data_IF_218586476005
#
_entry.id   IF_218586476005
#
_cell.length_a   1.000
_cell.length_b   1.000
_cell.length_c   1.000
_cell.angle_alpha   90.00
_cell.angle_beta   90.00
_cell.angle_gamma   90.00
#
_symmetry.space_group_name_H-M   'P 1'
#
loop_
_entity.id
_entity.type
_entity.pdbx_description
1 polymer ?
#
# COMPACT_ATOMS: atom_id res chain seq x y z
N UNK A 1 14.75 -7.43 30.39
CA UNK A 1 14.66 -8.69 30.19
C UNK A 1 14.00 -8.63 29.04
N UNK A 2 14.42 -10.56 28.37
CA UNK A 2 14.72 -10.55 27.02
C UNK A 2 12.58 -10.40 26.87
N UNK A 3 12.87 -10.30 25.41
CA UNK A 3 11.34 -10.37 24.48
C UNK A 3 10.58 -11.72 24.98
N UNK A 4 11.01 -12.69 25.00
CA UNK A 4 10.59 -13.84 25.07
C UNK A 4 10.78 -14.43 26.61
N UNK A 5 10.93 -14.13 27.36
CA UNK A 5 11.14 -14.15 28.65
C UNK A 5 9.76 -13.53 29.64
N UNK A 6 9.53 -12.52 28.71
CA UNK A 6 8.46 -11.30 29.42
C UNK A 6 7.34 -11.80 28.58
N UNK A 7 7.19 -12.63 27.48
CA UNK A 7 5.72 -13.16 26.76
C UNK A 7 5.60 -14.47 27.74
N UNK A 8 6.23 -15.04 28.05
CA UNK A 8 5.93 -16.06 29.30
C UNK A 8 5.74 -15.96 30.66
N UNK A 9 5.76 -14.65 30.85
CA UNK A 9 5.69 -14.64 32.34
C UNK A 9 4.31 -13.49 32.07
N UNK A 10 4.22 -12.47 30.97
CA UNK A 10 2.64 -11.92 31.09
C UNK A 10 1.60 -12.73 30.59
N UNK A 11 1.81 -14.12 29.83
CA UNK A 11 0.92 -14.82 29.43
C UNK A 11 0.40 -15.76 30.67
N UNK A 12 0.69 -15.89 31.61
CA UNK A 12 -0.27 -16.34 33.26
C UNK A 12 -0.84 -15.46 33.93
N UNK A 13 -0.84 -13.63 34.03
CA UNK A 13 -1.33 -13.08 34.55
C UNK A 13 -1.88 -11.89 34.23
N UNK A 14 -1.92 -11.60 32.88
CA UNK A 14 -2.75 -10.36 31.75
C UNK A 14 -4.08 -10.91 31.54
N UNK A 15 -4.90 -10.04 31.94
CA UNK A 15 -6.27 -10.12 31.45
C UNK A 15 -6.47 -9.25 30.20
N UNK A 16 -6.50 -10.13 28.97
CA UNK A 16 -6.26 -9.84 27.91
C UNK A 16 -7.73 -8.92 27.53
N UNK A 17 -7.64 -7.53 27.28
CA UNK A 17 -8.55 -6.91 26.64
C UNK A 17 -9.17 -7.21 25.31
N UNK A 18 -10.59 -6.77 25.18
CA UNK A 18 -11.12 -6.91 23.50
C UNK A 18 -10.22 -5.89 22.85
N UNK A 19 -10.12 -4.96 23.28
CA UNK A 19 -9.83 -3.73 22.56
C UNK A 19 -8.76 -3.40 23.27
N UNK A 20 -7.64 -3.09 22.57
CA UNK A 20 -5.89 -2.35 22.82
C UNK A 20 -5.40 -1.19 22.38
N UNK A 21 -5.56 -0.18 23.46
CA UNK A 21 -5.29 1.13 22.59
C UNK A 21 -4.11 1.21 22.88
N UNK A 22 -2.82 1.82 22.26
CA UNK A 22 -1.94 1.94 22.04
C UNK A 22 -1.30 3.13 22.05
N UNK A 23 -2.01 3.87 20.66
CA UNK A 23 -1.86 5.61 20.41
C UNK A 23 -2.66 7.05 21.41
N UNK A 24 -3.32 6.09 22.41
CA UNK A 24 -3.94 6.90 23.38
C UNK A 24 -4.91 7.93 22.77
N UNK A 25 -5.28 7.79 21.46
CA UNK A 25 -6.43 8.20 20.70
C UNK A 25 -6.60 7.35 19.62
N UNK A 26 -8.43 7.34 19.08
CA UNK A 26 -9.06 6.68 18.67
C UNK A 26 -9.18 7.34 17.68
N UNK A 27 -8.37 8.07 16.81
CA UNK A 27 -8.64 8.62 15.94
C UNK A 27 -7.55 7.88 14.90
N UNK A 28 -6.66 7.39 15.06
CA UNK A 28 -5.68 6.39 14.10
C UNK A 28 -6.79 5.39 13.69
N UNK A 29 -7.03 4.54 14.70
CA UNK A 29 -7.92 3.37 14.38
C UNK A 29 -9.16 3.89 13.73
N UNK A 30 -10.03 4.81 13.58
CA UNK A 30 -11.26 5.52 13.36
C UNK A 30 -10.43 5.19 11.45
N UNK A 31 -9.28 6.23 11.31
CA UNK A 31 -9.32 6.52 10.03
C UNK A 31 -8.50 5.03 8.99
N UNK A 32 -8.29 4.28 10.10
CA UNK A 32 -7.32 2.88 9.57
C UNK A 32 -9.30 1.93 9.16
N UNK A 33 -10.14 2.22 9.61
CA UNK A 33 -11.12 1.40 9.70
C UNK A 33 -11.90 1.73 8.35
N UNK A 34 -11.93 3.38 8.26
CA UNK A 34 -12.72 4.22 7.05
C UNK A 34 -12.02 4.38 5.64
N UNK A 35 -10.66 4.46 6.23
CA UNK A 35 -9.84 4.21 4.71
C UNK A 35 -9.96 3.02 3.83
N UNK A 36 -9.73 1.69 4.98
CA UNK A 36 -9.75 -0.11 4.66
C UNK A 36 -11.36 -0.12 3.63
N UNK A 37 -12.40 0.67 4.68
CA UNK A 37 -13.48 0.35 4.20
C UNK A 37 -13.94 0.93 2.42
N UNK A 38 -13.59 2.30 2.43
CA UNK A 38 -13.13 2.82 0.91
C UNK A 38 -12.10 2.39 0.12
N UNK A 39 -11.26 1.73 0.27
CA UNK A 39 -10.52 1.13 -0.24
C UNK A 39 -10.91 -0.68 -0.64
N UNK A 40 -11.95 -0.89 0.11
CA UNK A 40 -12.19 -2.12 -0.23
C UNK A 40 -13.26 -2.32 -1.31
N UNK A 41 -14.69 -1.09 -1.53
CA UNK A 41 -15.38 -0.58 -2.30
C UNK A 41 -14.84 -0.09 -3.55
N UNK A 42 -13.72 0.76 -3.34
CA UNK A 42 -13.44 1.20 -4.76
C UNK A 42 -12.16 0.08 -5.11
N UNK A 43 -11.16 -0.60 -4.99
CA UNK A 43 -10.60 -1.70 -5.83
C UNK A 43 -11.80 -2.61 -6.19
N UNK A 44 -13.01 -2.94 -5.66
CA UNK A 44 -13.32 -3.78 -6.08
C UNK A 44 -14.86 -3.25 -6.74
N UNK A 45 -14.69 -2.42 -7.32
CA UNK A 45 -15.54 -1.67 -7.95
C UNK A 45 -14.78 -1.33 -9.54
N UNK A 46 -13.28 -1.12 -9.45
CA UNK A 46 -12.11 -0.98 -10.07
C UNK A 46 -11.81 -2.74 -11.34
N UNK A 47 -11.60 -3.27 -10.23
CA UNK A 47 -11.99 -4.98 -10.83
C UNK A 47 -13.35 -5.12 -11.44
N UNK A 48 -14.27 -4.72 -11.44
CA UNK A 48 -15.44 -4.94 -11.74
C UNK A 48 -15.39 -3.85 -13.58
N UNK A 49 -15.26 -2.56 -12.96
CA UNK A 49 -15.08 -2.21 -14.26
C UNK A 49 -14.16 -2.67 -15.08
N UNK A 50 -12.79 -2.98 -14.52
CA UNK A 50 -11.75 -3.50 -16.01
C UNK A 50 -12.53 -4.61 -16.78
N UNK A 51 -13.29 -5.36 -16.17
CA UNK A 51 -13.76 -6.76 -16.65
C UNK A 51 -14.44 -5.83 -17.60
N UNK A 52 -15.02 -5.27 -17.28
CA UNK A 52 -16.10 -4.99 -18.55
C UNK A 52 -15.82 -3.78 -20.10
N UNK A 53 -14.85 -3.61 -19.85
CA UNK A 53 -13.77 -2.65 -20.96
C UNK A 53 -13.42 -3.78 -21.61
N UNK A 54 -14.33 -3.56 -22.94
CA UNK A 54 -13.79 -4.61 -23.97
C UNK A 54 -12.77 -4.11 -24.79
N UNK A 55 -12.20 -3.00 -24.82
CA UNK A 55 -11.06 -1.93 -25.60
C UNK A 55 -9.43 -2.95 -24.52
N UNK A 56 -9.95 -3.51 -23.28
CA UNK A 56 -8.72 -3.72 -22.41
C UNK A 56 -8.11 -4.77 -23.18
N UNK A 57 -6.65 -5.02 -23.60
CA UNK A 57 -6.20 -6.42 -24.21
C UNK A 57 -5.71 -7.10 -22.48
N UNK A 58 -5.63 -8.37 -22.58
CA UNK A 58 -5.52 -9.52 -21.57
C UNK A 58 -4.01 -8.97 -20.43
N UNK A 59 -3.26 -8.42 -21.16
CA UNK A 59 -2.21 -8.55 -20.15
C UNK A 59 -2.02 -6.64 -19.61
N UNK A 60 -3.28 -5.78 -20.22
CA UNK A 60 -3.76 -4.69 -19.28
C UNK A 60 -4.61 -4.96 -17.90
N UNK A 61 -5.74 -5.76 -18.26
CA UNK A 61 -6.06 -6.30 -17.22
C UNK A 61 -5.51 -6.86 -15.92
N UNK A 62 -4.92 -8.11 -16.43
CA UNK A 62 -4.00 -8.75 -15.73
C UNK A 62 -3.45 -7.66 -14.23
N UNK A 63 -2.28 -6.76 -15.33
CA UNK A 63 -1.45 -5.94 -14.36
C UNK A 63 -2.63 -5.28 -13.28
N UNK A 64 -4.27 -4.54 -13.74
CA UNK A 64 -4.86 -4.04 -12.96
C UNK A 64 -5.81 -4.63 -12.17
N UNK A 65 -6.05 -5.73 -12.23
CA UNK A 65 -6.13 -6.76 -11.48
C UNK A 65 -4.96 -7.27 -10.14
N UNK A 66 -3.82 -7.74 -10.45
CA UNK A 66 -2.94 -7.59 -9.87
C UNK A 66 -2.52 -6.55 -8.73
N UNK A 67 -2.42 -5.64 -9.25
CA UNK A 67 -2.70 -4.43 -8.59
C UNK A 67 -3.53 -3.88 -7.34
N UNK A 68 -4.85 -4.27 -8.01
CA UNK A 68 -6.10 -4.12 -7.31
C UNK A 68 -6.14 -4.99 -6.00
N UNK A 69 -5.33 -6.38 -6.05
CA UNK A 69 -5.46 -7.21 -5.20
C UNK A 69 -4.56 -6.99 -3.91
N UNK A 70 -3.03 -6.48 -4.61
CA UNK A 70 -2.14 -5.87 -3.76
C UNK A 70 -3.04 -4.74 -2.87
N UNK A 71 -3.36 -3.95 -3.47
CA UNK A 71 -4.14 -3.00 -2.66
C UNK A 71 -5.25 -3.48 -1.76
N UNK A 72 -6.04 -4.27 -2.10
CA UNK A 72 -7.12 -5.04 -0.86
C UNK A 72 -6.01 -5.56 -0.02
N UNK A 73 -5.35 -6.36 -0.16
CA UNK A 73 -4.30 -7.36 0.71
C UNK A 73 -3.31 -5.98 1.94
N UNK A 74 -3.37 -4.71 1.12
CA UNK A 74 -2.74 -3.81 2.18
C UNK A 74 -3.79 -3.31 3.22
N UNK A 75 -5.04 -2.98 2.45
CA UNK A 75 -6.57 -2.20 3.26
C UNK A 75 -6.66 -3.23 4.48
N UNK A 76 -6.83 -4.53 3.64
CA UNK A 76 -6.96 -5.98 4.93
C UNK A 76 -5.59 -5.66 6.15
N UNK A 77 -4.36 -5.49 5.65
CA UNK A 77 -3.24 -5.46 6.60
C UNK A 77 -3.84 -4.19 7.40
N UNK A 78 -3.79 -3.06 6.93
CA UNK A 78 -4.56 -1.61 7.91
C UNK A 78 -5.65 -1.48 8.54
N UNK A 79 -6.64 -2.38 8.76
CA UNK A 79 -8.30 -2.77 8.68
C UNK A 79 -7.76 -3.83 10.52
N UNK A 80 -6.83 -4.51 10.08
CA UNK A 80 -6.84 -5.47 11.01
C UNK A 80 -5.70 -5.13 12.03
N UNK A 81 -4.47 -4.48 11.65
CA UNK A 81 -3.64 -4.08 13.22
C UNK A 81 -4.05 -2.40 12.83
N UNK A 82 -4.86 -1.56 12.39
CA UNK A 82 -4.31 -0.22 13.09
C UNK A 82 -2.96 -0.03 13.26
N UNK A 83 -2.03 -0.04 12.57
CA UNK A 83 -0.83 0.26 13.19
C UNK A 83 -0.42 1.27 13.34
N UNK A 84 -0.16 1.40 14.91
CA UNK A 84 0.97 2.75 15.35
C UNK A 84 2.51 2.87 15.54
N UNK A 85 3.05 3.88 15.48
CA UNK A 85 4.21 4.04 15.22
C UNK A 85 4.63 5.22 16.27
N UNK A 86 5.62 4.50 16.97
CA UNK A 86 6.11 5.21 18.49
C UNK A 86 7.64 5.16 18.80
N UNK A 87 8.63 6.50 18.70
CA UNK A 87 9.71 6.52 18.83
C UNK A 87 10.23 6.20 20.24
N UNK A 88 10.97 5.80 20.50
CA UNK A 88 11.64 5.80 22.06
C UNK A 88 13.04 6.23 22.25
N UNK A 89 13.51 7.47 22.82
CA UNK A 89 14.96 7.88 22.69
C UNK A 89 15.98 6.93 23.76
N UNK A 90 15.39 6.37 24.27
CA UNK A 90 16.32 5.45 25.20
C UNK A 90 16.87 4.40 24.58
N UNK A 91 16.34 3.83 24.01
CA UNK A 91 16.19 2.56 23.00
C UNK A 91 16.87 2.85 21.62
N UNK A 92 16.89 3.81 20.94
CA UNK A 92 17.16 4.79 19.67
C UNK A 92 15.85 3.52 18.60
N UNK A 93 15.18 3.23 18.90
CA UNK A 93 14.15 2.24 18.35
C UNK A 93 13.01 2.93 17.97
N UNK A 94 12.21 2.43 17.00
CA UNK A 94 11.01 2.74 16.67
C UNK A 94 10.57 1.39 16.26
N UNK A 95 9.23 1.93 16.97
CA UNK A 95 8.13 0.64 17.67
C UNK A 95 6.81 0.69 16.56
N UNK A 96 6.85 -0.59 15.67
CA UNK A 96 5.35 -0.58 15.02
C UNK A 96 4.38 -1.34 15.51
N UNK A 97 3.32 -1.08 16.52
CA UNK A 97 2.66 -2.04 17.38
C UNK A 97 1.11 -1.82 16.63
N UNK A 98 0.68 -3.13 16.92
CA UNK A 98 -0.44 -3.41 16.23
C UNK A 98 -1.86 -2.82 17.71
N UNK A 99 -2.71 -2.15 16.61
CA UNK A 99 -3.71 -1.43 17.64
C UNK A 99 -5.11 -1.89 17.59
N UNK A 100 -6.08 -1.53 18.11
CA UNK A 100 -7.27 -2.40 17.72
C UNK A 100 -8.23 -3.39 18.47
N UNK A 101 -8.81 -4.29 17.84
CA UNK A 101 -9.09 -5.50 18.54
C UNK A 101 -8.23 -6.66 18.66
N UNK A 102 -8.23 -7.21 19.57
CA UNK A 102 -7.31 -8.31 20.08
C UNK A 102 -7.46 -9.31 19.24
N UNK A 103 -5.70 -9.91 18.56
CA UNK A 103 -5.53 -10.39 17.58
C UNK A 103 -4.10 -11.36 17.96
N UNK A 104 -4.16 -12.71 18.01
CA UNK A 104 -2.86 -13.58 18.06
C UNK A 104 -1.95 -13.15 18.16
N UNK A 105 -0.55 -13.15 18.87
CA UNK A 105 0.69 -12.44 18.48
C UNK A 105 1.02 -12.65 17.68
N UNK A 106 1.42 -13.99 16.94
CA UNK A 106 1.98 -14.20 15.86
C UNK A 106 1.02 -13.89 15.01
N UNK A 107 -0.19 -13.76 14.53
CA UNK A 107 -1.43 -13.60 13.93
C UNK A 107 -0.56 -11.52 13.37
N UNK A 108 -1.04 -11.49 14.23
CA UNK A 108 -0.56 -10.07 14.36
C UNK A 108 0.84 -9.38 13.42
N UNK A 109 1.61 -10.53 14.14
CA UNK A 109 3.43 -9.85 13.70
C UNK A 109 3.43 -10.25 11.85
N UNK A 110 2.39 -11.31 11.67
CA UNK A 110 2.72 -11.48 10.16
C UNK A 110 1.82 -10.39 9.60
N UNK A 111 0.63 -9.99 10.19
CA UNK A 111 -0.22 -9.02 9.40
C UNK A 111 0.41 -7.51 9.32
N UNK A 112 1.60 -7.35 10.58
CA UNK A 112 2.75 -6.06 10.56
C UNK A 112 3.56 -6.07 9.49
N UNK A 113 4.07 -7.26 9.45
CA UNK A 113 4.79 -7.76 8.18
C UNK A 113 4.40 -7.29 6.80
N UNK A 114 3.23 -8.04 6.53
CA UNK A 114 2.41 -7.86 5.18
C UNK A 114 1.86 -6.34 5.11
N UNK A 115 1.79 -5.55 6.59
CA UNK A 115 1.64 -4.49 6.61
C UNK A 115 2.82 -3.34 5.59
N UNK A 116 4.30 -3.45 6.24
CA UNK A 116 5.30 -3.08 5.62
C UNK A 116 5.77 -3.59 4.34
N UNK A 117 5.15 -4.77 3.86
CA UNK A 117 5.33 -5.59 2.49
C UNK A 117 4.81 -4.37 1.60
N UNK A 118 3.48 -4.11 1.99
CA UNK A 118 2.31 -3.53 1.28
C UNK A 118 2.82 -2.40 0.41
N UNK A 119 3.01 -1.17 2.38
CA UNK A 119 3.64 0.38 1.99
C UNK A 119 4.74 -0.16 0.72
N UNK A 120 5.46 -0.98 0.63
CA UNK A 120 7.04 -1.60 -0.16
C UNK A 120 6.38 -1.29 -1.78
N UNK A 121 5.23 -1.79 -1.72
CA UNK A 121 4.53 -2.70 -2.96
C UNK A 121 3.82 -1.11 -3.58
N UNK A 122 3.19 -0.74 -2.55
CA UNK A 122 2.47 0.61 -3.19
C UNK A 122 3.09 1.43 -3.88
N UNK A 123 4.67 1.84 -3.50
CA UNK A 123 5.76 2.63 -4.06
C UNK A 123 6.21 1.72 -5.11
N UNK A 124 6.34 0.45 -5.35
CA UNK A 124 6.75 0.30 -6.46
C UNK A 124 5.44 -0.39 -7.91
N UNK A 125 4.20 -0.03 -7.18
CA UNK A 125 3.21 -0.39 -8.12
C UNK A 125 3.19 0.68 -9.41
N UNK A 126 3.30 1.95 -9.18
CA UNK A 126 3.81 3.07 -10.52
C UNK A 126 4.26 3.02 -11.08
N UNK A 127 5.85 2.64 -10.86
CA UNK A 127 7.36 1.99 -11.27
C UNK A 127 6.76 1.25 -12.31
N UNK A 128 6.17 0.51 -12.16
CA UNK A 128 5.99 -1.12 -12.57
C UNK A 128 4.93 -0.77 -13.78
N UNK A 129 3.99 0.63 -13.88
CA UNK A 129 3.33 0.42 -14.67
C UNK A 129 3.83 1.36 -15.77
N UNK A 130 4.31 2.49 -15.09
CA UNK A 130 5.25 3.56 -16.43
C UNK A 130 6.09 2.29 -17.38
N UNK A 131 7.21 1.49 -16.35
CA UNK A 131 7.67 0.75 -17.22
C UNK A 131 7.45 -0.15 -18.30
N UNK A 132 6.31 -0.59 -18.14
CA UNK A 132 5.13 -1.31 -18.57
C UNK A 132 4.99 -0.74 -20.30
N UNK A 133 4.65 0.32 -19.61
CA UNK A 133 3.86 1.31 -20.68
C UNK A 133 5.53 2.05 -21.46
N UNK A 134 6.06 2.59 -21.20
CA UNK A 134 7.81 2.89 -21.67
C UNK A 134 8.27 2.00 -23.16
N UNK A 135 7.85 0.27 -22.05
CA UNK A 135 8.98 -0.60 -22.87
C UNK A 135 7.68 -0.96 -23.90
N UNK A 136 6.27 -1.06 -23.95
CA UNK A 136 5.41 -0.74 -24.65
C UNK A 136 5.58 0.12 -25.91
N UNK A 137 5.97 1.21 -25.73
CA UNK A 137 5.99 2.33 -26.96
C UNK A 137 7.49 2.16 -27.84
N UNK A 138 8.28 1.47 -26.98
CA UNK A 138 9.99 1.69 -27.27
C UNK A 138 10.00 0.07 -28.58
N UNK A 139 9.50 -1.03 -27.88
CA UNK A 139 9.30 -2.55 -28.26
C UNK A 139 8.94 -2.61 -29.70
N UNK A 140 9.13 -3.07 -31.19
CA UNK A 140 8.09 -4.17 -31.68
C UNK A 140 7.57 -5.25 -31.86
N UNK A 141 8.35 -6.33 -30.57
CA UNK A 141 7.90 -7.31 -30.00
C UNK A 141 7.50 -7.34 -28.65
N UNK A 142 6.08 -7.56 -29.03
CA UNK A 142 4.92 -7.05 -28.07
C UNK A 142 4.87 -8.28 -26.71
N UNK A 143 5.44 -9.34 -26.74
CA UNK A 143 4.75 -11.11 -26.01
C UNK A 143 6.33 -11.09 -24.67
N UNK A 144 7.32 -11.19 -25.31
CA UNK A 144 8.38 -11.29 -23.82
C UNK A 144 9.25 -10.21 -23.28
N UNK A 145 8.79 -9.16 -23.62
CA UNK A 145 8.81 -7.89 -22.10
C UNK A 145 8.00 -7.87 -21.28
N UNK A 146 6.87 -8.44 -21.70
CA UNK A 146 5.42 -8.42 -20.85
C UNK A 146 5.69 -9.10 -19.73
N UNK A 147 5.93 -10.50 -19.91
CA UNK A 147 6.07 -11.36 -18.67
C UNK A 147 7.01 -11.07 -17.59
N UNK A 148 8.35 -10.53 -18.04
CA UNK A 148 9.18 -10.05 -17.02
C UNK A 148 9.02 -9.11 -16.18
N UNK A 149 8.53 -7.87 -16.92
CA UNK A 149 7.92 -6.50 -15.74
C UNK A 149 6.72 -7.14 -15.23
N UNK A 150 5.77 -8.18 -15.32
CA UNK A 150 5.10 -8.28 -14.78
C UNK A 150 5.32 -9.22 -13.35
N UNK A 151 6.51 -9.64 -13.38
CA UNK A 151 6.99 -10.39 -12.25
C UNK A 151 7.97 -9.36 -11.06
N UNK A 152 8.42 -8.32 -11.69
CA UNK A 152 9.19 -7.38 -10.89
C UNK A 152 8.54 -7.02 -9.58
N UNK A 153 7.09 -6.83 -9.41
CA UNK A 153 6.33 -6.48 -8.36
C UNK A 153 6.85 -7.99 -7.16
N UNK A 154 6.82 -9.25 -7.87
CA UNK A 154 7.19 -10.17 -6.95
C UNK A 154 8.42 -10.22 -6.38
N UNK A 155 9.35 -9.91 -7.37
CA UNK A 155 10.62 -9.92 -7.21
C UNK A 155 11.22 -9.13 -5.80
N UNK A 156 10.08 -8.10 -5.85
CA UNK A 156 10.94 -6.66 -4.98
C UNK A 156 9.69 -7.03 -3.21
N UNK A 157 8.67 -8.19 -3.26
CA UNK A 157 8.06 -7.64 -2.07
C UNK A 157 8.54 -9.60 -1.04
N UNK A 158 9.36 -10.40 -2.37
CA UNK A 158 9.65 -11.31 -1.67
C UNK A 158 10.87 -10.86 -0.96
N UNK A 159 11.85 -10.95 -1.38
CA UNK A 159 13.03 -9.97 -0.60
C UNK A 159 12.76 -9.34 0.64
N UNK A 160 11.66 -8.31 0.48
CA UNK A 160 11.01 -7.27 1.80
C UNK A 160 10.30 -8.36 2.42
N UNK A 161 9.52 -9.04 2.62
CA UNK A 161 9.00 -10.48 3.72
C UNK A 161 10.01 -10.41 4.22
N UNK A 162 11.31 -11.61 3.75
CA UNK A 162 12.17 -11.91 4.19
C UNK A 162 12.87 -11.26 5.38
N UNK A 163 13.04 -10.16 4.52
CA UNK A 163 14.25 -9.20 5.32
C UNK A 163 13.00 -8.56 6.77
N UNK A 164 11.80 -7.99 6.55
CA UNK A 164 10.98 -7.56 7.62
C UNK A 164 10.95 -8.86 8.49
N UNK A 165 10.75 -9.73 8.60
CA UNK A 165 10.36 -11.42 9.15
C UNK A 165 12.01 -11.27 9.71
N UNK A 166 13.06 -11.41 9.52
CA UNK A 166 14.38 -11.57 10.02
C UNK A 166 14.74 -10.48 10.48
N UNK A 167 14.50 -9.09 10.32
CA UNK A 167 15.40 -7.94 10.74
C UNK A 167 13.89 -7.47 11.57
N UNK A 168 12.98 -7.24 12.03
CA UNK A 168 12.00 -6.61 12.52
C UNK A 168 11.20 -7.21 13.45
N UNK A 169 11.17 -8.87 13.24
CA UNK A 169 10.33 -9.34 14.29
C UNK A 169 11.45 -9.99 15.90
N UNK A 170 10.82 -9.04 16.34
CA UNK A 170 11.23 -9.35 17.83
C UNK A 170 11.75 -11.29 18.50
N UNK A 171 11.22 -11.88 17.57
CA UNK A 171 11.25 -13.35 18.42
C UNK A 171 12.42 -13.86 17.50
N UNK A 172 13.18 -12.93 16.89
CA UNK A 172 15.02 -13.48 16.22
C UNK A 172 16.41 -12.95 16.68
N UNK A 173 15.78 -11.94 17.83
CA UNK A 173 17.06 -11.00 18.34
C UNK A 173 16.51 -10.67 19.75
N UNK A 174 17.92 -10.78 20.50
CA UNK A 174 17.31 -10.15 21.98
C UNK A 174 17.57 -8.74 22.56
N UNK A 175 16.57 -7.69 21.94
CA UNK A 175 16.34 -6.77 22.43
C UNK A 175 15.98 -6.51 23.20
N UNK A 176 16.14 -5.41 24.39
CA UNK A 176 16.34 -4.70 25.43
C UNK A 176 14.83 -3.67 25.18
N UNK A 177 13.55 -4.27 25.19
CA UNK A 177 12.25 -3.07 25.40
C UNK A 177 12.69 -2.36 26.40
N UNK A 178 12.28 -0.89 26.10
CA UNK A 178 12.08 -0.28 26.82
C UNK A 178 11.22 -0.53 28.43
N UNK A 179 11.53 0.04 29.46
CA UNK A 179 10.82 -0.45 30.24
C UNK A 179 9.24 0.42 30.57
N UNK A 180 9.53 2.05 30.22
CA UNK A 180 8.07 2.44 29.36
C UNK A 180 7.52 1.80 28.75
N UNK A 181 7.93 0.71 27.64
CA UNK A 181 7.01 0.20 26.59
C UNK A 181 6.67 -0.73 27.58
N UNK A 182 7.55 -1.59 28.81
CA UNK A 182 6.88 -2.94 29.04
C UNK A 182 5.88 -2.45 30.16
N UNK A 183 6.03 -1.57 31.08
CA UNK A 183 4.58 -1.00 31.54
C UNK A 183 3.41 -0.96 30.96
N UNK A 184 3.31 -0.31 29.35
CA UNK A 184 2.64 -0.29 28.64
C UNK A 184 1.50 -1.92 28.02
N UNK A 185 2.43 -2.57 27.96
CA UNK A 185 2.30 -4.22 27.75
C UNK A 185 1.89 -4.28 28.85
N UNK A 186 1.52 -4.07 29.77
CA UNK A 186 1.55 -4.66 31.14
C UNK A 186 0.05 -4.28 31.71
N UNK A 187 -0.15 -3.20 31.21
CA UNK A 187 -2.11 -2.62 31.31
C UNK A 187 -2.85 -2.18 30.20
N UNK A 188 -2.05 -2.75 29.28
CA UNK A 188 -3.06 -3.07 27.89
C UNK A 188 -3.12 -4.24 27.07
N UNK A 189 -2.21 -5.49 27.64
CA UNK A 189 -2.27 -6.67 27.42
C UNK A 189 -1.15 -6.90 26.26
N UNK A 190 -0.44 -8.17 25.80
CA UNK A 190 0.39 -8.47 24.84
C UNK A 190 -0.47 -8.19 23.52
N UNK A 191 0.35 -7.26 22.77
CA UNK A 191 0.41 -7.65 21.24
C UNK A 191 1.74 -7.34 20.27
N UNK A 192 1.38 -7.70 18.92
CA UNK A 192 1.61 -8.01 18.44
C UNK A 192 3.14 -6.13 18.12
N UNK A 193 4.24 -6.50 18.06
CA UNK A 193 4.74 -5.46 17.82
C UNK A 193 6.15 -5.83 16.28
N UNK A 194 6.71 -4.62 15.69
CA UNK A 194 7.66 -4.97 14.95
C UNK A 194 8.84 -3.89 15.65
N UNK A 195 9.88 -4.35 15.73
CA UNK A 195 11.32 -2.87 16.35
C UNK A 195 12.10 -2.44 15.16
N UNK A 196 11.71 -1.57 14.83
CA UNK A 196 13.37 -1.10 13.82
C UNK A 196 14.02 -0.66 14.68
N UNK A 197 15.31 -1.15 14.95
CA UNK A 197 16.39 -0.92 15.76
C UNK A 197 17.74 0.03 15.50
N UNK A 198 17.92 1.08 15.85
CA UNK A 198 19.83 1.32 15.37
C UNK A 198 20.22 0.34 16.33
N UNK A 199 20.30 0.25 17.31
CA UNK A 199 21.43 -0.21 18.71
C UNK A 199 20.67 -1.24 19.50
N UNK A 200 21.27 -2.44 19.47
CA UNK A 200 21.01 -3.75 20.62
C UNK A 200 21.76 -3.40 21.67
N UNK A 201 21.08 -2.46 23.21
CA UNK A 201 21.77 -3.12 24.01
C UNK A 201 21.67 -4.23 24.71
N UNK A 202 22.71 -4.42 25.28
CA UNK A 202 23.62 -5.49 25.61
C UNK A 202 23.38 -5.74 27.15
N UNK A 203 23.27 -7.03 27.55
CA UNK A 203 23.45 -6.74 29.37
C UNK A 203 24.81 -6.57 29.84
N UNK A 204 25.72 -6.11 29.08
CA UNK A 204 26.91 -5.57 29.53
C UNK A 204 26.35 -3.97 29.59
N UNK A 205 25.66 -3.72 28.98
CA UNK A 205 25.20 -1.98 28.45
C UNK A 205 26.34 -1.42 27.14
N UNK A 206 27.12 -2.32 26.62
CA UNK A 206 27.30 -1.67 25.39
C UNK A 206 26.43 -2.09 24.13
N UNK A 207 26.46 -0.80 23.68
CA UNK A 207 25.59 -0.92 22.33
C UNK A 207 26.12 -1.59 20.92
N UNK A 208 25.61 -2.67 21.20
CA UNK A 208 25.45 -3.24 19.44
C UNK A 208 25.22 -2.61 18.76
N UNK A 209 25.39 -2.74 17.43
CA UNK A 209 24.29 -2.58 15.84
C UNK A 209 24.05 -3.53 15.61
N UNK A 210 22.52 -3.15 15.41
CA UNK A 210 21.57 -4.22 14.93
C UNK A 210 21.66 -4.57 13.49
N UNK A 211 22.49 -5.21 12.84
CA UNK A 211 22.99 -5.34 11.64
C UNK A 211 21.41 -5.69 10.71
N UNK A 212 20.89 -6.43 11.13
CA UNK A 212 19.88 -7.23 10.60
C UNK A 212 18.65 -6.10 10.07
N UNK A 213 18.28 -5.85 11.72
CA UNK A 213 17.54 -4.31 11.40
C UNK A 213 17.81 -3.41 10.20
N UNK A 214 19.44 -2.63 10.31
CA UNK A 214 19.74 -2.15 9.43
C UNK A 214 19.60 -2.55 8.18
N UNK A 215 20.20 -3.49 7.63
CA UNK A 215 20.06 -4.17 6.43
C UNK A 215 18.87 -4.04 5.78
N UNK A 216 17.59 -4.39 6.88
CA UNK A 216 15.95 -4.61 6.07
C UNK A 216 15.54 -2.71 5.90
N UNK A 217 15.91 -2.30 6.80
CA UNK A 217 16.12 -0.17 7.32
C UNK A 217 16.47 -0.11 5.23
N UNK A 218 17.92 -0.40 5.30
CA UNK A 218 17.81 0.39 4.01
C UNK A 218 17.71 -0.68 3.02
N UNK A 219 17.48 -1.57 3.23
CA UNK A 219 17.12 -2.29 1.50
C UNK A 219 15.94 -1.51 1.35
N UNK A 220 15.41 -1.44 2.51
CA UNK A 220 13.72 -0.34 1.91
C UNK A 220 13.55 0.75 1.36
N UNK A 221 14.63 1.07 2.25
CA UNK A 221 14.76 2.60 1.52
C UNK A 221 15.97 2.67 -0.06
N UNK A 222 16.76 1.88 -0.32
CA UNK A 222 17.14 2.10 -1.50
C UNK A 222 16.24 1.58 -3.08
N UNK A 223 15.31 0.01 -2.05
CA UNK A 223 14.00 -0.21 -2.88
C UNK A 223 13.51 1.39 -3.06
N UNK A 224 12.86 2.42 -2.36
CA UNK A 224 12.03 3.08 -2.93
C UNK A 224 12.63 4.34 -3.24
N UNK A 225 14.10 4.29 -3.31
CA UNK A 225 14.60 5.18 -3.73
C UNK A 225 14.87 5.01 -5.56
N UNK A 226 15.01 3.56 -5.74
CA UNK A 226 15.20 2.94 -6.98
C UNK A 226 13.90 3.11 -7.62
N UNK A 227 12.80 3.14 -7.17
CA UNK A 227 11.63 2.88 -7.62
C UNK A 227 10.81 4.87 -8.02
N UNK A 228 11.58 5.09 -7.19
CA UNK A 228 11.39 6.97 -7.69
C UNK A 228 12.39 6.64 -8.85
N UNK A 229 13.48 7.22 -8.91
CA UNK A 229 14.02 6.57 -10.12
C UNK A 229 14.20 6.28 -11.06
N UNK A 230 13.30 5.00 -10.89
CA UNK A 230 12.60 4.63 -12.58
C UNK A 230 11.49 5.29 -12.52
N UNK A 231 10.90 5.30 -12.35
CA UNK A 231 9.62 6.41 -12.94
C UNK A 231 10.16 7.71 -13.48
N UNK A 232 10.77 8.36 -12.54
CA UNK A 232 11.07 9.52 -13.46
C UNK A 232 12.43 9.22 -14.19
N UNK A 233 12.71 8.43 -14.86
CA UNK A 233 13.31 8.23 -16.12
C UNK A 233 12.11 7.76 -17.27
N UNK A 234 11.42 6.53 -16.37
CA UNK A 234 10.13 6.12 -17.40
C UNK A 234 9.03 7.32 -18.24
N UNK A 235 8.35 8.50 -16.73
CA UNK A 235 7.85 9.63 -17.10
C UNK A 235 9.05 10.18 -18.06
N UNK A 236 10.20 10.66 -18.36
CA UNK A 236 10.99 11.63 -19.37
C UNK A 236 11.27 10.63 -20.66
N UNK A 237 11.15 9.41 -20.83
CA UNK A 237 11.45 8.33 -21.91
C UNK A 237 10.11 8.23 -22.72
N UNK A 238 8.97 8.19 -21.84
CA UNK A 238 7.80 8.30 -22.75
C UNK A 238 7.23 9.51 -23.53
N UNK A 239 7.59 11.26 -22.31
CA UNK A 239 7.19 12.41 -22.75
C UNK A 239 8.50 12.63 -24.08
N UNK A 240 9.34 11.81 -24.32
CA UNK A 240 10.53 12.02 -25.15
C UNK A 240 9.72 11.40 -26.83
N UNK A 241 9.38 9.73 -26.01
CA UNK A 241 8.97 9.23 -27.36
C UNK A 241 7.84 9.60 -27.60
N UNK A 242 7.03 10.44 -27.11
CA UNK A 242 5.46 11.13 -27.62
C UNK A 242 6.17 12.38 -28.53
N UNK A 243 7.01 13.02 -27.93
CA UNK A 243 7.44 14.18 -28.70
C UNK A 243 7.90 14.06 -30.15
N UNK A 244 8.70 12.87 -29.92
CA UNK A 244 8.81 12.54 -31.67
C UNK A 244 8.22 11.83 -32.37
N UNK A 245 7.36 10.81 -32.15
CA UNK A 245 6.16 10.27 -33.05
C UNK A 245 4.78 11.37 -32.80
N UNK A 246 5.01 12.63 -32.60
CA UNK A 246 4.19 13.81 -33.01
C UNK A 246 4.27 14.33 -34.15
N UNK A 247 5.66 13.76 -34.64
CA UNK A 247 6.14 14.26 -35.72
C UNK A 247 5.56 13.37 -37.22
N UNK A 248 5.50 11.87 -36.69
CA UNK A 248 5.14 11.15 -37.09
C UNK A 248 3.36 10.45 -37.67
N UNK A 249 2.98 10.18 -36.70
CA UNK A 249 1.49 9.58 -36.36
C UNK A 249 0.42 10.60 -35.64
N UNK A 250 -0.94 10.96 -36.50
CA UNK A 250 -2.05 11.47 -35.99
C UNK A 250 -2.86 11.25 -34.77
N UNK A 251 -3.47 12.60 -34.17
CA UNK A 251 -3.92 12.98 -32.89
C UNK A 251 -4.38 12.04 -32.14
N UNK A 252 -5.12 11.33 -32.94
CA UNK A 252 -6.37 10.29 -32.23
C UNK A 252 -5.65 9.59 -31.18
N UNK A 253 -4.36 8.41 -32.00
CA UNK A 253 -3.63 7.75 -30.84
C UNK A 253 -2.81 8.52 -29.53
N UNK A 254 -2.32 9.96 -29.58
CA UNK A 254 -2.10 10.68 -28.86
C UNK A 254 -2.60 11.07 -27.97
N UNK A 255 -3.78 11.39 -27.81
CA UNK A 255 -4.83 11.95 -26.42
C UNK A 255 -5.03 10.76 -25.51
N UNK A 256 -5.06 9.51 -26.08
CA UNK A 256 -5.41 8.69 -25.31
C UNK A 256 -4.29 8.33 -24.15
N UNK A 257 -2.86 8.18 -25.18
CA UNK A 257 -1.40 7.79 -24.65
C UNK A 257 -1.03 9.24 -23.20
N UNK A 258 -1.19 10.31 -23.80
CA UNK A 258 -1.09 11.54 -22.60
C UNK A 258 -1.93 11.43 -21.73
N UNK A 259 -3.28 10.85 -21.93
CA UNK A 259 -4.04 10.83 -20.80
C UNK A 259 -3.72 9.80 -19.78
N UNK A 260 -3.54 8.75 -20.12
CA UNK A 260 -2.82 7.20 -19.37
C UNK A 260 -1.37 7.91 -18.90
N UNK A 261 -0.23 8.20 -19.32
CA UNK A 261 0.97 9.42 -18.63
C UNK A 261 0.81 10.25 -17.38
N UNK A 262 -0.40 10.73 -17.66
CA UNK A 262 -0.99 11.79 -16.65
C UNK A 262 -1.69 11.24 -15.69
N UNK A 263 -2.40 10.00 -15.86
CA UNK A 263 -2.92 9.21 -14.62
C UNK A 263 -1.82 8.48 -13.95
N UNK A 264 -1.06 8.21 -15.13
CA UNK A 264 -0.36 7.38 -13.82
C UNK A 264 0.94 8.53 -13.34
N UNK A 265 1.21 9.66 -13.74
CA UNK A 265 1.90 10.55 -12.52
C UNK A 265 1.28 10.75 -11.54
N UNK A 266 -0.45 11.41 -11.78
CA UNK A 266 -0.57 11.25 -10.22
C UNK A 266 -1.04 10.06 -9.22
N UNK A 267 -1.02 8.72 -9.45
CA UNK A 267 -0.62 7.85 -9.24
C UNK A 267 0.50 7.62 -8.68
N UNK A 268 1.21 8.08 -9.21
CA UNK A 268 2.69 8.20 -8.24
C UNK A 268 3.19 9.06 -7.96
N UNK A 269 2.43 10.10 -7.71
CA UNK A 269 2.17 11.79 -6.84
C UNK A 269 1.63 11.25 -5.49
N UNK A 270 0.80 10.95 -5.32
CA UNK A 270 -0.41 10.61 -4.16
C UNK A 270 0.80 9.57 -3.72
N UNK A 271 1.26 8.32 -3.78
CA UNK A 271 2.08 7.90 -3.01
C UNK A 271 3.54 8.39 -2.62
N UNK A 272 3.59 9.34 -3.53
CA UNK A 272 5.07 10.00 -3.02
C UNK A 272 5.07 10.83 -1.94
N UNK A 273 3.81 11.76 -2.05
CA UNK A 273 3.31 12.72 -1.30
C UNK A 273 2.87 11.67 0.04
N UNK A 274 2.23 10.72 0.09
CA UNK A 274 1.43 10.11 0.92
C UNK A 274 2.26 9.12 2.05
N UNK A 275 3.31 8.52 0.94
CA UNK A 275 3.57 7.42 1.54
C UNK A 275 5.80 7.70 1.39
N UNK A 276 6.19 8.31 0.21
CA UNK A 276 7.58 8.32 0.20
C UNK A 276 8.14 9.39 1.31
N UNK A 277 7.23 10.48 1.29
CA UNK A 277 8.01 11.49 2.03
C UNK A 277 8.26 11.43 3.38
N UNK A 278 7.00 11.02 4.41
CA UNK A 278 6.52 10.88 5.57
C UNK A 278 7.77 9.54 6.11
N UNK A 279 7.13 8.62 5.29
CA UNK A 279 8.68 7.17 5.45
C UNK A 279 9.93 7.70 5.34
N UNK A 280 10.37 8.66 4.45
CA UNK A 280 11.71 8.54 4.49
C UNK A 280 11.89 9.83 6.02
N UNK A 281 11.49 10.29 6.36
CA UNK A 281 11.50 10.81 7.60
C UNK A 281 11.39 10.52 8.71
N UNK A 282 10.53 9.24 8.75
CA UNK A 282 10.04 8.76 10.25
C UNK A 282 11.01 7.66 9.91
N UNK A 283 11.70 6.66 9.20
CA UNK A 283 12.77 6.33 9.22
C UNK A 283 14.36 6.68 8.85
N UNK A 284 14.61 7.91 8.58
CA UNK A 284 15.56 8.35 9.06
C UNK A 284 15.92 9.27 9.98
N UNK A 285 15.02 9.71 10.33
CA UNK A 285 15.28 10.44 11.54
C UNK A 285 15.63 9.31 12.97
N UNK A 286 15.14 8.62 13.08
CA UNK A 286 16.18 7.41 14.31
C UNK A 286 17.78 7.60 14.40
N UNK A 287 18.14 7.85 12.81
CA UNK A 287 19.56 7.80 12.82
C UNK A 287 20.06 9.38 13.31
N UNK A 288 19.25 10.33 13.46
CA UNK A 288 19.46 11.71 13.87
C UNK A 288 19.08 12.37 15.66
N UNK A 289 18.78 10.86 16.24
CA UNK A 289 18.16 11.16 17.42
C UNK A 289 17.46 12.12 17.92
N UNK A 290 16.39 12.45 16.42
CA UNK A 290 15.45 13.30 17.02
C UNK A 290 14.19 12.68 17.13
N UNK A 291 13.03 12.62 17.39
CA UNK A 291 11.76 12.51 16.96
C UNK A 291 10.32 13.77 17.03
N UNK A 292 9.98 13.00 15.84
CA UNK A 292 8.58 14.21 15.50
C UNK A 292 7.26 12.95 15.66
N UNK A 293 7.07 13.11 16.51
CA UNK A 293 5.50 12.07 16.48
C UNK A 293 4.69 12.50 15.94
N UNK A 294 3.96 14.15 15.63
CA UNK A 294 2.96 14.33 14.61
C UNK A 294 3.64 13.51 12.95
N UNK A 295 4.54 13.69 12.64
CA UNK A 295 4.93 12.38 11.37
C UNK A 295 4.79 11.76 11.10
N UNK A 296 4.87 11.08 12.06
CA UNK A 296 4.94 9.52 12.85
C UNK A 296 3.06 9.07 12.51
N UNK A 297 1.89 9.42 13.61
CA UNK A 297 0.89 10.10 13.19
C UNK A 297 0.59 10.07 11.56
N UNK A 298 0.96 11.37 11.25
CA UNK A 298 0.42 11.66 9.82
C UNK A 298 0.86 10.75 8.71
N UNK A 299 1.80 10.11 9.44
CA UNK A 299 2.01 8.99 8.08
C UNK A 299 1.19 7.91 7.55
N UNK A 300 0.51 7.48 9.04
CA UNK A 300 -0.18 5.80 8.91
C UNK A 300 -1.13 6.44 8.59
N UNK A 301 -1.86 7.79 8.84
CA UNK A 301 -3.13 8.62 8.65
C UNK A 301 -2.69 8.62 7.08
N UNK A 302 -2.17 9.24 6.23
CA UNK A 302 -1.39 9.23 4.77
C UNK A 302 -1.64 7.40 4.04
N UNK A 303 -0.70 7.06 4.61
CA UNK A 303 -0.36 5.51 4.20
C UNK A 303 -1.83 4.75 4.23
N UNK A 304 -2.69 4.89 5.09
CA UNK A 304 -4.25 4.19 5.32
C UNK A 304 -5.07 4.72 3.98
N UNK A 305 -4.77 5.91 3.32
CA UNK A 305 -5.93 6.26 2.45
C UNK A 305 -4.96 5.75 1.17
N UNK A 306 -4.22 5.65 0.81
CA UNK A 306 -2.97 5.27 -0.42
C UNK A 306 -3.68 4.08 -1.21
N UNK A 307 -4.09 3.13 -1.20
CA UNK A 307 -5.06 2.19 -1.28
C UNK A 307 -6.33 2.49 -2.05
N UNK A 308 -6.84 3.44 -1.18
CA UNK A 308 -8.14 3.85 -1.78
C UNK A 308 -8.30 5.20 -2.37
N UNK A 309 -7.53 5.73 -2.97
CA UNK A 309 -7.49 6.89 -3.52
C UNK A 309 -6.60 6.51 -4.85
N UNK A 310 -5.99 5.85 -4.67
CA UNK A 310 -5.22 5.42 -6.03
C UNK A 310 -6.44 4.56 -7.36
N UNK A 311 -6.96 3.83 -6.98
CA UNK A 311 -8.37 3.22 -7.73
C UNK A 311 -9.17 4.24 -8.20
N UNK A 312 -9.51 4.92 -7.30
CA UNK A 312 -10.57 6.22 -7.60
C UNK A 312 -10.18 6.89 -8.54
N UNK A 313 -8.74 7.60 -8.27
CA UNK A 313 -8.15 8.17 -9.65
C UNK A 313 -8.14 7.78 -10.79
N UNK A 314 -7.91 5.98 -11.17
CA UNK A 314 -8.04 5.27 -12.71
C UNK A 314 -9.63 5.68 -12.72
N UNK A 315 -10.40 5.41 -12.03
CA UNK A 315 -12.24 5.16 -12.78
C UNK A 315 -12.49 6.78 -13.03
N UNK A 316 -12.20 7.89 -12.24
CA UNK A 316 -12.26 8.96 -12.72
C UNK A 316 -11.19 9.50 -13.83
N UNK A 317 -10.14 9.24 -14.20
CA UNK A 317 -8.99 9.74 -15.19
C UNK A 317 -9.32 9.12 -16.55
N UNK A 318 -9.55 7.76 -16.17
CA UNK A 318 -9.78 6.88 -17.56
C UNK A 318 -10.46 6.91 -18.01
N UNK A 319 -11.24 7.44 -19.26
CA UNK A 319 -12.31 7.50 -20.12
C UNK A 319 -13.06 6.11 -20.35
N UNK A 320 -12.11 4.94 -20.74
CA UNK A 320 -13.17 3.83 -20.88
C UNK A 320 -13.66 3.58 -19.32
N UNK A 321 -12.69 3.42 -18.55
CA UNK A 321 -12.99 2.80 -16.69
C UNK A 321 -14.74 3.57 -16.85
N UNK A 322 -14.46 4.96 -16.87
CA UNK A 322 -15.36 6.11 -16.29
C UNK A 322 -16.67 6.07 -17.28
N UNK A 323 -16.56 5.18 -18.52
CA UNK A 323 -17.92 5.03 -18.77
C UNK A 323 -18.83 4.23 -18.86
N UNK A 324 -18.21 2.84 -18.22
CA UNK A 324 -18.40 1.56 -17.29
C UNK A 324 -19.37 2.28 -15.99
N UNK A 325 -18.49 3.25 -15.23
CA UNK A 325 -18.44 2.92 -13.69
C UNK A 325 -19.94 4.57 -13.74
N UNK A 326 -19.95 5.32 -14.60
CA UNK A 326 -20.48 6.70 -14.57
C UNK A 326 -22.10 6.17 -15.25
N UNK A 327 -23.11 6.50 -14.43
CA UNK A 327 -24.80 6.13 -14.80
C UNK A 327 -25.70 5.62 -15.36
N UNK A 328 -25.21 6.87 -16.74
CA UNK A 328 -25.62 6.00 -17.99
C UNK A 328 -25.78 5.09 -18.28
N UNK A 329 -25.26 4.31 -18.30
CA UNK A 329 -26.04 2.47 -17.81
C UNK A 329 -26.98 2.37 -17.10
N UNK A 330 -27.41 2.79 -16.30
CA UNK A 330 -28.22 2.41 -15.03
C UNK A 330 -29.68 3.22 -15.77
N UNK A 331 -29.60 3.96 -16.50
CA UNK A 331 -30.79 4.68 -16.93
C UNK A 331 -31.43 3.85 -17.84
N UNK A 332 -30.18 3.19 -19.03
CA UNK A 332 -30.56 2.56 -20.16
C UNK A 332 -31.12 1.31 -19.95
N UNK A 333 -31.15 0.86 -19.11
CA UNK A 333 -31.00 -0.69 -18.10
C UNK A 333 -32.43 -0.45 -17.17
N UNK A 334 -32.91 0.55 -17.09
CA UNK A 334 -34.55 0.53 -16.50
C UNK A 334 -35.30 1.14 -17.18
N UNK A 335 -34.65 2.33 -18.20
CA UNK A 335 -35.32 2.77 -19.53
C UNK A 335 -36.20 1.99 -20.21
N UNK A 336 -35.25 0.69 -20.96
CA UNK A 336 -35.73 -0.23 -21.92
C UNK A 336 -37.02 -1.16 -21.63
N UNK A 337 -36.79 -1.55 -20.17
CA UNK A 337 -38.26 -2.28 -19.49
C UNK A 337 -39.52 -1.43 -19.65
N UNK A 338 -39.69 0.21 -19.60
CA UNK A 338 -40.85 0.94 -19.39
C UNK A 338 -40.77 1.06 -21.42
N UNK A 339 -40.00 0.56 -22.45
CA UNK A 339 -40.96 0.71 -23.88
C UNK A 339 -41.04 -0.17 -24.43
N UNK A 340 -40.99 -1.67 -23.82
CA UNK A 340 -41.35 -2.91 -24.19
C UNK A 340 -43.15 -3.16 -23.79
N UNK A 341 -43.74 -2.16 -22.79
CA UNK A 341 -44.69 -2.53 -22.17
C UNK A 341 -45.90 -1.14 -23.37
N UNK A 342 -45.61 -0.34 -23.86
CA UNK A 342 -46.02 0.34 -24.56
C UNK A 342 -46.42 0.07 -25.91
N UNK A 343 -45.86 -0.48 -25.85
CA UNK A 343 -45.86 -1.24 -27.48
C UNK A 343 -47.21 -2.31 -27.99
N UNK A 344 -47.45 -2.56 -26.73
CA UNK A 344 -48.39 -3.92 -26.74
C UNK A 344 -50.04 -3.00 -26.60
N UNK A 345 -49.77 -1.79 -26.21
CA UNK A 345 -51.13 -1.19 -26.26
C UNK A 345 -51.98 -0.42 -27.80
N UNK A 346 -51.07 -0.60 -28.54
CA UNK A 346 -51.19 0.75 -29.72
C UNK A 346 -51.88 -0.36 -30.79
N UNK A 347 -51.53 -1.94 -30.26
CA UNK A 347 -52.17 -2.89 -31.33
C UNK A 347 -54.04 -3.09 -31.27
N UNK A 348 -53.90 -2.66 -30.24
CA UNK A 348 -55.64 -2.94 -29.83
C UNK A 348 -56.70 -2.79 -30.07
N UNK A 349 -56.40 -0.88 -31.28
CA UNK A 349 -57.75 0.16 -30.85
C UNK A 349 -58.05 0.11 -32.30
N UNK A 350 -57.38 -1.15 -33.43
CA UNK A 350 -57.80 -1.45 -34.97
C UNK A 350 -58.20 -2.29 -35.20
N UNK A 351 -59.39 -2.42 -34.82
CA UNK A 351 -60.62 -4.14 -35.42
C UNK A 351 -61.69 -3.23 -35.44
#
# INVERSE_FOLDING_TARGET
MNFSSTQNLTSEVVTVKPYQDFSGTYIGDINSYIAGIVSLFSNLTLIYATSQVKTFTSSVRFTQYSISILRLIFSFSIMLTCPSIEYELETESLYIIKNGFYLPVFLGEILLAVFIVSIVMSCNGPAVQYLQVAVMLASSSRQQSKCSISIMPILVAVPTAILVYFGYVPQFYDAQISKYFLDRISQQGITSLLIVTVHLTTSTGHFNFDMMSQVCTFFILIVMFISLTITIVCYLSIRRQMKCRRMEVGTATQNTQEQLNTVLLIQFLFPFVTIHIPFYITFILPFFNNEIDFLTDIMLHLCAWCPAINPIIVMIMVKNIREVVSPKLIIDRFGDKSKSSSIHRVFKSRT
#
